data_IF_621198721183
#
_entry.id   IF_621198721183
#
_cell.length_a   1.000
_cell.length_b   1.000
_cell.length_c   1.000
_cell.angle_alpha   90.00
_cell.angle_beta   90.00
_cell.angle_gamma   90.00
#
_symmetry.space_group_name_H-M   'P 1'
#
loop_
_entity.id
_entity.type
_entity.pdbx_description
1 polymer ?
#
# COMPACT_ATOMS: atom_id res chain seq x y z
N UNK A 1 -10.24 -21.41 -31.97
CA UNK A 1 -10.43 -20.78 -31.20
C UNK A 1 -10.99 -20.88 -29.57
N UNK A 2 -10.44 -20.72 -28.81
CA UNK A 2 -10.77 -20.92 -27.36
C UNK A 2 -11.11 -19.45 -26.37
N UNK A 3 -12.16 -19.23 -26.16
CA UNK A 3 -12.13 -18.48 -24.97
C UNK A 3 -12.29 -19.04 -23.66
N UNK A 4 -11.25 -18.28 -22.77
CA UNK A 4 -10.69 -18.65 -21.38
C UNK A 4 -11.23 -17.13 -20.67
N UNK A 5 -12.40 -18.01 -19.45
CA UNK A 5 -12.81 -17.14 -18.60
C UNK A 5 -12.05 -17.30 -16.93
N UNK A 6 -11.50 -16.52 -16.33
CA UNK A 6 -10.54 -16.96 -15.09
C UNK A 6 -11.03 -15.35 -13.96
N UNK A 7 -11.69 -16.05 -12.76
CA UNK A 7 -11.11 -14.86 -11.68
C UNK A 7 -9.94 -14.67 -11.30
N UNK A 8 -9.40 -13.71 -11.60
CA UNK A 8 -7.97 -13.16 -11.43
C UNK A 8 -7.96 -13.33 -9.64
N UNK A 9 -7.10 -14.72 -8.83
CA UNK A 9 -6.51 -14.25 -7.38
C UNK A 9 -5.79 -13.71 -7.04
N UNK A 10 -5.46 -13.17 -6.06
CA UNK A 10 -4.07 -12.80 -5.01
C UNK A 10 -3.95 -10.71 -6.35
N UNK A 11 -5.17 -10.46 -6.07
CA UNK A 11 -5.63 -8.95 -5.88
C UNK A 11 -6.41 -7.96 -5.07
N UNK A 12 -6.86 -7.21 -5.35
CA UNK A 12 -7.90 -6.22 -4.56
C UNK A 12 -8.53 -6.06 -5.47
N UNK A 13 -10.05 -6.33 -4.94
CA UNK A 13 -11.01 -6.23 -5.55
C UNK A 13 -11.62 -7.50 -6.60
N UNK A 14 -12.22 -7.74 -7.29
CA UNK A 14 -12.96 -8.32 -7.79
C UNK A 14 -12.81 -8.12 -8.96
N UNK A 15 -11.81 -9.04 -10.23
CA UNK A 15 -11.41 -8.55 -11.77
C UNK A 15 -11.41 -10.07 -12.07
N UNK A 16 -11.86 -10.03 -13.20
CA UNK A 16 -11.84 -11.46 -14.53
C UNK A 16 -11.12 -10.98 -15.35
N UNK A 17 -9.92 -11.94 -16.15
CA UNK A 17 -9.76 -11.99 -17.16
C UNK A 17 -10.13 -13.15 -18.10
N UNK A 18 -10.50 -12.43 -19.19
CA UNK A 18 -10.75 -13.39 -20.30
C UNK A 18 -9.89 -12.98 -21.54
N UNK A 19 -9.58 -14.53 -21.77
CA UNK A 19 -8.55 -14.54 -22.43
C UNK A 19 -8.65 -15.40 -23.86
N UNK A 20 -8.61 -14.58 -25.37
CA UNK A 20 -9.05 -15.38 -26.41
C UNK A 20 -7.62 -16.19 -27.03
N UNK A 21 -7.87 -17.24 -27.84
CA UNK A 21 -6.67 -17.97 -27.82
C UNK A 21 -7.17 -18.45 -29.23
N UNK A 22 -6.31 -18.71 -29.95
CA UNK A 22 -5.73 -18.80 -31.43
C UNK A 22 -4.17 -18.94 -31.30
N UNK A 23 -4.28 -20.89 -32.02
CA UNK A 23 -2.91 -21.59 -32.81
C UNK A 23 -1.81 -21.69 -31.25
N UNK A 24 -2.61 -21.60 -30.43
CA UNK A 24 -2.14 -22.21 -28.98
C UNK A 24 -1.15 -20.31 -28.05
N UNK A 25 -1.23 -19.19 -29.02
CA UNK A 25 -1.02 -18.42 -28.27
C UNK A 25 -2.71 -17.26 -28.19
N UNK A 26 -2.40 -16.64 -26.80
CA UNK A 26 -3.05 -15.61 -26.64
C UNK A 26 -3.12 -14.25 -27.93
N UNK A 27 -4.19 -14.28 -28.26
CA UNK A 27 -4.31 -13.54 -29.27
C UNK A 27 -5.39 -11.75 -29.07
N UNK A 28 -6.31 -12.37 -27.71
CA UNK A 28 -6.77 -11.16 -27.56
C UNK A 28 -7.15 -11.32 -25.66
N UNK A 29 -6.79 -10.06 -25.02
CA UNK A 29 -6.97 -10.06 -23.33
C UNK A 29 -7.96 -9.36 -22.69
N UNK A 30 -9.08 -9.92 -21.97
CA UNK A 30 -9.63 -8.53 -21.61
C UNK A 30 -9.66 -8.52 -19.85
N UNK A 31 -9.54 -7.56 -19.34
CA UNK A 31 -9.72 -7.32 -17.60
C UNK A 31 -10.90 -6.57 -17.61
N UNK A 32 -12.01 -7.64 -16.83
CA UNK A 32 -13.41 -7.10 -16.54
C UNK A 32 -13.42 -7.29 -14.56
N UNK A 33 -13.68 -5.83 -14.50
CA UNK A 33 -13.67 -5.76 -13.48
C UNK A 33 -14.86 -5.16 -12.95
N UNK A 34 -15.90 -6.21 -11.67
CA UNK A 34 -17.06 -5.78 -11.46
C UNK A 34 -17.08 -5.33 -10.54
N UNK A 35 -18.47 -5.03 -10.50
CA UNK A 35 -18.94 -3.81 -9.65
C UNK A 35 -18.72 -2.43 -9.78
N UNK A 36 -19.25 -1.50 -9.46
CA UNK A 36 -19.05 0.59 -9.35
C UNK A 36 -19.97 0.10 -7.32
N UNK A 37 -18.93 0.96 -6.53
CA UNK A 37 -19.67 1.78 -5.44
C UNK A 37 -20.25 3.01 -5.55
N UNK A 38 -19.93 3.65 -6.94
CA UNK A 38 -20.47 4.96 -7.04
C UNK A 38 -19.79 5.88 -5.78
N UNK A 39 -18.88 6.00 -5.36
CA UNK A 39 -18.21 6.55 -4.53
C UNK A 39 -18.45 8.27 -4.65
N UNK A 40 -18.04 8.55 -5.93
CA UNK A 40 -17.91 10.10 -6.32
C UNK A 40 -19.54 10.50 -6.26
N UNK A 41 -20.48 9.59 -7.05
CA UNK A 41 -21.64 10.06 -6.59
C UNK A 41 -22.52 10.01 -5.51
N UNK A 42 -22.05 9.69 -3.97
CA UNK A 42 -22.23 9.63 -2.31
C UNK A 42 -21.94 10.57 -2.16
N UNK A 43 -20.71 11.35 -2.90
CA UNK A 43 -20.26 12.57 -2.55
C UNK A 43 -20.88 13.77 -2.77
N UNK A 44 -21.89 13.83 -3.87
CA UNK A 44 -22.41 15.06 -4.49
C UNK A 44 -23.12 15.70 -3.02
N UNK A 45 -23.75 16.96 -3.12
CA UNK A 45 -24.41 17.41 -2.14
C UNK A 45 -23.87 17.45 -0.34
N UNK A 46 -22.59 16.63 -0.34
CA UNK A 46 -22.39 16.08 1.28
C UNK A 46 -21.42 17.56 1.72
N UNK A 47 -21.33 17.66 2.67
CA UNK A 47 -19.99 18.63 3.18
C UNK A 47 -18.42 18.14 2.69
N UNK A 48 -17.48 19.05 2.14
CA UNK A 48 -16.02 18.82 1.80
C UNK A 48 -15.70 18.16 2.75
N UNK A 49 -15.76 17.99 3.89
CA UNK A 49 -15.07 17.38 5.27
C UNK A 49 -15.18 15.98 5.30
N UNK A 50 -16.84 15.61 4.69
CA UNK A 50 -16.95 13.91 4.81
C UNK A 50 -15.76 13.04 3.54
N UNK A 51 -15.39 14.19 2.77
CA UNK A 51 -14.33 13.32 1.74
C UNK A 51 -13.67 12.92 2.55
N UNK A 52 -13.38 13.36 3.42
CA UNK A 52 -11.78 12.83 4.33
C UNK A 52 -12.45 11.40 4.88
N UNK A 53 -13.58 11.31 5.20
CA UNK A 53 -14.00 10.13 5.99
C UNK A 53 -14.53 8.80 4.82
N UNK A 54 -15.16 9.39 3.60
CA UNK A 54 -15.77 8.95 2.70
C UNK A 54 -14.71 8.26 1.48
N UNK A 55 -13.60 8.87 1.55
CA UNK A 55 -12.62 8.37 0.33
C UNK A 55 -11.58 7.43 0.63
N UNK A 56 -11.02 7.41 2.11
CA UNK A 56 -9.95 6.34 2.54
C UNK A 56 -10.97 4.79 2.15
N UNK A 57 -12.45 4.42 2.30
CA UNK A 57 -12.80 3.36 2.05
C UNK A 57 -13.54 2.70 0.41
N UNK A 58 -12.74 3.89 -0.19
CA UNK A 58 -12.29 3.43 -1.52
C UNK A 58 -11.56 2.16 -1.77
N UNK A 59 -10.61 1.54 -0.99
CA UNK A 59 -9.77 0.87 -1.13
C UNK A 59 -9.24 0.51 0.63
N UNK A 60 -8.76 -0.50 1.18
CA UNK A 60 -8.73 -0.71 2.84
C UNK A 60 -7.07 -1.42 2.63
N UNK A 61 -6.50 -1.36 1.59
CA UNK A 61 -5.41 -1.49 1.13
C UNK A 61 -4.21 -0.13 0.97
N UNK A 62 -4.82 0.58 0.11
CA UNK A 62 -4.41 2.26 -0.16
C UNK A 62 -5.27 3.35 0.55
N UNK A 63 -6.03 2.90 1.59
CA UNK A 63 -6.65 4.57 2.21
C UNK A 63 -6.36 5.45 2.25
N UNK A 64 -4.94 5.07 2.68
CA UNK A 64 -4.14 6.61 3.60
C UNK A 64 -4.18 7.19 2.21
N UNK A 65 -3.26 6.70 0.92
CA UNK A 65 -3.31 7.10 -0.14
C UNK A 65 -4.66 8.29 -0.35
N UNK A 66 -5.89 7.66 -0.55
CA UNK A 66 -6.65 8.19 -0.74
C UNK A 66 -7.33 9.32 0.37
N UNK A 67 -7.08 8.96 1.56
CA UNK A 67 -6.78 10.10 2.39
C UNK A 67 -6.07 11.78 2.13
N UNK A 68 -4.89 11.20 1.60
CA UNK A 68 -3.78 12.42 1.40
C UNK A 68 -4.59 13.03 0.08
N UNK A 69 -4.63 12.58 -0.99
CA UNK A 69 -5.17 13.09 -1.91
C UNK A 69 -6.73 13.94 -2.10
N UNK A 70 -7.60 13.64 -0.69
CA UNK A 70 -8.51 14.50 -0.24
C UNK A 70 -8.01 15.45 -0.07
N UNK A 71 -7.13 15.14 1.69
CA UNK A 71 -6.80 16.60 1.82
C UNK A 71 -5.82 17.37 0.84
N UNK A 72 -5.40 17.18 0.03
CA UNK A 72 -4.43 17.90 -1.38
C UNK A 72 -5.45 18.40 -1.91
N UNK A 73 -6.60 17.62 -2.30
CA UNK A 73 -7.51 18.53 -2.98
C UNK A 73 -8.28 19.09 -2.50
N UNK A 74 -8.59 19.32 -1.41
CA UNK A 74 -9.24 20.40 -1.00
C UNK A 74 -8.31 21.67 -0.05
N UNK A 75 -7.06 21.66 0.21
CA UNK A 75 -6.14 22.30 0.05
C UNK A 75 -5.88 23.46 -0.95
N UNK A 76 -6.18 22.25 -1.90
CA UNK A 76 -5.84 23.16 -3.25
C UNK A 76 -7.16 24.20 -3.69
N UNK A 77 -8.34 23.71 -2.95
CA UNK A 77 -9.41 24.06 -3.34
C UNK A 77 -9.62 25.54 -2.49
N UNK A 78 -8.95 25.79 -1.53
CA UNK A 78 -9.12 26.53 -0.26
C UNK A 78 -7.47 27.57 -0.84
N UNK A 79 -6.96 27.65 -1.87
CA UNK A 79 -5.61 28.49 -2.14
C UNK A 79 -4.52 28.11 -1.76
N UNK A 80 -4.50 26.22 -1.92
CA UNK A 80 -3.16 25.91 -1.29
C UNK A 80 -2.70 27.03 0.50
N UNK A 81 -3.27 26.23 1.36
CA UNK A 81 -3.14 27.63 2.83
C UNK A 81 -1.66 26.68 2.92
N UNK A 82 -0.74 27.44 3.95
CA UNK A 82 0.86 27.36 4.17
C UNK A 82 0.28 26.43 5.36
N UNK A 83 0.93 25.27 5.42
CA UNK A 83 0.73 23.96 6.59
C UNK A 83 1.99 24.15 7.33
N UNK A 84 1.72 23.61 8.57
CA UNK A 84 3.22 23.42 9.74
C UNK A 84 3.91 22.67 8.83
N UNK A 85 5.22 22.81 8.90
CA UNK A 85 6.29 21.52 8.90
C UNK A 85 5.94 20.00 9.43
N UNK A 86 5.53 19.99 10.60
CA UNK A 86 5.32 19.18 11.37
C UNK A 86 4.21 17.97 10.14
N UNK A 87 3.40 18.88 10.37
CA UNK A 87 1.99 17.98 9.57
C UNK A 87 2.39 17.79 8.38
N UNK A 88 3.52 18.44 7.26
CA UNK A 88 4.04 17.99 5.82
C UNK A 88 4.69 16.73 6.40
N UNK A 89 5.68 16.54 7.25
CA UNK A 89 6.12 15.79 7.62
C UNK A 89 5.74 14.49 8.28
N UNK A 90 4.93 14.84 8.93
CA UNK A 90 3.90 13.28 9.04
C UNK A 90 3.08 12.63 8.38
N UNK A 91 2.75 13.47 7.50
CA UNK A 91 2.03 12.98 6.20
C UNK A 91 2.54 12.67 5.16
N UNK A 92 4.18 13.06 5.12
CA UNK A 92 4.75 12.05 4.19
C UNK A 92 5.42 10.74 5.27
N UNK A 93 5.75 10.94 6.11
CA UNK A 93 6.20 9.55 6.74
C UNK A 93 4.92 8.57 6.22
N UNK A 94 4.01 8.77 7.49
CA UNK A 94 2.83 7.77 7.16
C UNK A 94 2.40 7.33 5.60
N UNK A 95 2.59 8.32 4.40
CA UNK A 95 1.67 7.67 3.72
C UNK A 95 3.15 7.08 3.03
N UNK A 96 4.94 7.07 3.15
CA UNK A 96 5.79 6.26 2.38
C UNK A 96 5.86 4.84 3.31
N UNK A 97 5.35 4.82 4.47
CA UNK A 97 4.97 3.25 5.17
C UNK A 97 3.95 2.64 5.04
N UNK A 98 3.03 3.18 4.42
CA UNK A 98 2.02 2.81 3.79
C UNK A 98 2.67 1.81 2.23
N UNK A 99 2.88 2.81 1.37
CA UNK A 99 3.65 2.08 0.10
C UNK A 99 4.91 1.01 0.40
N UNK A 100 5.44 0.99 1.44
CA UNK A 100 6.57 0.16 1.59
C UNK A 100 5.54 -1.35 2.22
N UNK A 101 4.82 -0.85 3.43
CA UNK A 101 4.02 -1.92 3.69
C UNK A 101 2.97 -2.90 2.35
N UNK A 102 2.88 -1.76 1.35
CA UNK A 102 2.00 -2.42 0.37
C UNK A 102 2.93 -3.25 -0.55
N UNK A 103 4.11 -2.83 -0.92
CA UNK A 103 5.59 -2.98 -1.83
C UNK A 103 6.00 -4.51 -0.55
N UNK A 104 5.52 -4.69 0.30
CA UNK A 104 6.02 -6.01 1.11
C UNK A 104 4.99 -7.38 0.66
N UNK A 105 3.80 -6.86 1.58
CA UNK A 105 2.33 -7.35 0.90
C UNK A 105 2.49 -7.97 -0.48
N UNK A 106 2.73 -7.14 -1.49
CA UNK A 106 2.72 -7.13 -2.91
C UNK A 106 3.56 -8.39 -3.22
N UNK A 107 4.73 -8.34 -2.76
CA UNK A 107 6.22 -9.19 -3.57
C UNK A 107 6.04 -10.48 -2.92
N UNK A 108 5.46 -10.47 -1.44
CA UNK A 108 5.01 -11.89 -0.64
C UNK A 108 4.33 -12.64 -0.33
N UNK A 109 3.37 -12.08 -0.85
CA UNK A 109 1.73 -12.50 -0.42
C UNK A 109 1.18 -13.12 -2.23
N UNK A 110 1.46 -11.87 -3.12
CA UNK A 110 1.11 -12.59 -4.34
C UNK A 110 1.89 -12.59 -5.15
N UNK A 111 2.75 -11.98 -4.87
CA UNK A 111 3.97 -12.16 -6.50
C UNK A 111 5.23 -13.78 -6.20
N UNK A 112 5.42 -13.64 -5.18
CA UNK A 112 6.18 -15.05 -4.56
C UNK A 112 5.62 -16.69 -4.74
N UNK A 113 4.04 -16.66 -4.47
CA UNK A 113 3.44 -17.74 -4.44
C UNK A 113 3.38 -18.55 -5.60
N UNK A 114 3.41 -17.10 -6.94
CA UNK A 114 3.35 -17.71 -8.53
C UNK A 114 4.90 -18.18 -9.07
N UNK A 115 6.08 -17.77 -8.67
CA UNK A 115 7.30 -18.39 -9.19
C UNK A 115 7.16 -19.78 -8.36
N UNK A 116 6.64 -20.07 -6.81
CA UNK A 116 7.14 -21.33 -6.63
C UNK A 116 6.11 -22.39 -7.28
N UNK A 117 5.09 -21.79 -7.62
CA UNK A 117 4.21 -22.60 -9.06
C UNK A 117 4.89 -22.78 -10.07
N UNK A 118 5.65 -21.70 -10.74
CA UNK A 118 6.65 -22.53 -11.84
C UNK A 118 7.61 -23.10 -11.46
N UNK A 119 8.07 -23.92 -10.35
CA UNK A 119 8.82 -24.75 -10.30
C UNK A 119 10.07 -24.57 -9.41
N UNK A 120 10.47 -22.78 -9.21
CA UNK A 120 11.46 -22.28 -8.93
C UNK A 120 11.61 -22.53 -7.30
N UNK A 121 12.94 -23.15 -6.89
CA UNK A 121 13.37 -23.79 -5.80
C UNK A 121 13.34 -22.72 -4.69
N UNK A 122 12.22 -21.77 -4.54
CA UNK A 122 12.02 -20.53 -3.21
C UNK A 122 11.35 -21.06 -2.22
N UNK A 123 11.95 -21.73 -1.13
CA UNK A 123 11.13 -22.42 -0.16
C UNK A 123 11.12 -21.49 0.94
N UNK A 124 11.88 -20.22 0.94
CA UNK A 124 11.81 -19.32 2.32
C UNK A 124 10.18 -18.56 2.04
N UNK A 125 10.11 -18.55 0.58
CA UNK A 125 9.15 -17.65 0.37
C UNK A 125 7.77 -18.36 0.51
N UNK A 126 7.62 -19.59 0.69
CA UNK A 126 6.58 -20.46 0.55
C UNK A 126 5.38 -19.84 2.00
N UNK A 127 4.32 -19.96 1.11
CA UNK A 127 3.35 -19.33 2.24
C UNK A 127 2.75 -20.08 3.32
N UNK A 128 2.65 -19.46 4.43
CA UNK A 128 2.57 -20.25 5.98
C UNK A 128 4.20 -20.82 7.03
N UNK A 129 4.77 -21.11 5.43
CA UNK A 129 6.28 -22.02 6.10
C UNK A 129 7.39 -21.33 5.89
N UNK A 130 7.80 -20.50 4.82
CA UNK A 130 8.73 -19.68 4.37
C UNK A 130 9.45 -19.12 5.04
N UNK A 131 10.65 -18.88 5.99
CA UNK A 131 11.09 -17.85 6.54
C UNK A 131 11.35 -16.62 6.36
N UNK A 132 11.32 -16.09 5.40
CA UNK A 132 11.14 -14.36 4.67
C UNK A 132 9.74 -14.23 4.66
N UNK A 133 9.00 -15.46 4.09
CA UNK A 133 7.29 -15.13 4.04
C UNK A 133 6.90 -14.71 5.38
N UNK A 134 7.62 -15.49 6.47
CA UNK A 134 6.62 -14.94 8.07
C UNK A 134 7.13 -13.79 8.26
N UNK A 135 9.04 -13.28 8.07
CA UNK A 135 9.08 -12.26 8.53
C UNK A 135 8.83 -10.86 7.62
N UNK A 136 8.53 -11.41 6.57
CA UNK A 136 7.91 -10.47 5.81
C UNK A 136 5.89 -9.99 6.28
N UNK A 137 5.39 -10.49 6.97
CA UNK A 137 4.10 -10.65 7.35
C UNK A 137 4.37 -9.84 9.12
N UNK A 138 5.40 -10.34 9.71
CA UNK A 138 5.64 -9.64 10.88
C UNK A 138 5.79 -8.58 11.02
N UNK A 139 6.69 -7.99 9.70
CA UNK A 139 6.97 -6.35 9.63
C UNK A 139 5.74 -5.90 8.50
N UNK A 140 4.82 -6.42 7.97
CA UNK A 140 4.04 -6.00 8.00
C UNK A 140 3.08 -5.33 9.10
N UNK A 141 2.89 -6.11 9.86
CA UNK A 141 2.23 -5.81 11.46
C UNK A 141 3.04 -4.72 12.20
N UNK A 142 4.13 -4.66 11.96
CA UNK A 142 4.65 -3.55 12.56
C UNK A 142 4.75 -2.26 12.35
N UNK A 143 4.59 -2.39 10.80
CA UNK A 143 4.56 -1.27 10.04
C UNK A 143 3.26 -0.58 9.89
N UNK A 144 2.07 -1.79 10.34
CA UNK A 144 0.98 -1.38 10.78
C UNK A 144 0.65 -0.35 12.18
N UNK A 145 1.35 -0.44 13.24
CA UNK A 145 1.63 -0.13 14.50
C UNK A 145 2.36 1.46 14.02
N UNK A 146 3.35 1.27 13.24
CA UNK A 146 4.00 2.40 12.99
C UNK A 146 3.09 3.66 12.47
N UNK A 147 2.76 3.01 11.47
CA UNK A 147 1.19 4.37 10.43
C UNK A 147 0.04 4.30 11.95
N UNK A 148 -0.13 3.45 12.96
CA UNK A 148 -1.05 4.02 13.91
C UNK A 148 -0.75 4.88 14.60
N UNK A 149 0.88 4.81 15.23
CA UNK A 149 1.15 5.83 15.81
C UNK A 149 1.02 7.14 15.51
N UNK A 150 0.98 7.83 14.29
CA UNK A 150 1.15 9.02 13.60
C UNK A 150 -0.65 8.77 13.69
N UNK A 151 -1.02 7.93 13.21
CA UNK A 151 -2.50 8.35 12.14
C UNK A 151 -3.87 8.00 12.72
N UNK A 152 -3.33 7.57 14.62
CA UNK A 152 -4.12 6.80 15.06
C UNK A 152 -4.63 5.38 14.93
N UNK A 153 -4.84 5.00 13.92
CA UNK A 153 -5.32 3.76 13.33
C UNK A 153 -5.18 3.37 12.02
N UNK A 154 -4.99 1.80 11.37
CA UNK A 154 -4.90 1.74 10.48
C UNK A 154 -5.87 0.45 10.39
N UNK A 155 -6.58 0.08 8.95
CA UNK A 155 -6.62 0.76 8.36
C UNK A 155 -7.53 2.33 8.56
N UNK A 156 -8.00 2.94 7.30
CA UNK A 156 -8.92 4.46 7.27
C UNK A 156 -9.02 5.13 8.41
N UNK A 157 -7.25 5.88 8.55
CA UNK A 157 -6.72 6.96 9.54
C UNK A 157 -7.31 8.57 9.52
N UNK A 158 -7.49 8.64 9.89
CA UNK A 158 -8.08 10.15 9.89
C UNK A 158 -7.76 11.54 10.87
N UNK A 159 -6.54 11.43 10.94
CA UNK A 159 -5.20 12.22 11.40
C UNK A 159 -5.09 13.17 10.64
N UNK A 160 -4.88 13.12 8.74
CA UNK A 160 -4.86 14.17 8.16
C UNK A 160 -6.21 15.40 7.84
N UNK A 161 -5.87 15.91 7.80
CA UNK A 161 -7.27 17.17 7.66
C UNK A 161 -6.79 18.35 6.86
N UNK A 162 -7.42 19.81 6.33
CA UNK A 162 -6.84 20.48 5.61
C UNK A 162 -6.22 21.56 6.13
N UNK A 163 -4.94 22.14 6.37
CA UNK A 163 -4.62 23.20 6.76
C UNK A 163 -3.62 22.21 7.87
N UNK A 164 -3.37 20.69 8.15
CA UNK A 164 -2.27 20.40 9.07
C UNK A 164 -2.67 18.88 9.50
N UNK A 165 -2.63 18.44 10.54
CA UNK A 165 -2.98 17.36 11.31
C UNK A 165 -3.14 17.42 11.91
N UNK A 166 -4.34 16.16 12.93
CA UNK A 166 -4.94 16.40 14.26
C UNK A 166 -4.04 15.84 15.19
N UNK A 167 -2.96 14.88 14.99
CA UNK A 167 -1.93 14.45 16.02
C UNK A 167 -0.50 14.95 16.67
N UNK A 168 -0.02 14.81 17.04
CA UNK A 168 0.98 15.32 18.37
C UNK A 168 1.54 13.80 18.80
N UNK A 169 2.93 13.36 17.81
CA UNK A 169 3.33 12.05 18.26
C UNK A 169 4.43 12.71 19.36
N UNK A 170 4.80 11.86 20.74
CA UNK A 170 5.79 12.14 21.30
C UNK A 170 6.88 11.44 20.88
N UNK A 171 8.43 11.71 21.65
CA UNK A 171 9.55 11.49 21.64
C UNK A 171 9.59 9.52 21.61
N UNK A 172 8.85 8.92 22.41
CA UNK A 172 8.95 7.64 22.39
C UNK A 172 7.98 6.84 21.33
N UNK A 173 6.95 7.46 20.77
CA UNK A 173 6.17 7.17 19.65
C UNK A 173 6.86 7.40 17.86
N UNK A 174 7.77 8.53 18.01
CA UNK A 174 8.45 8.55 17.34
C UNK A 174 10.08 7.59 17.43
N UNK A 175 10.82 7.39 17.93
CA UNK A 175 11.48 5.99 18.83
C UNK A 175 11.53 4.75 17.66
N UNK A 176 9.88 4.85 18.44
CA UNK A 176 9.48 3.48 18.10
C UNK A 176 9.19 3.32 16.40
N UNK A 177 8.53 4.18 16.14
CA UNK A 177 8.36 4.02 14.68
C UNK A 177 9.47 4.37 14.01
N UNK A 178 10.95 4.58 14.25
CA UNK A 178 12.17 4.61 13.74
C UNK A 178 13.07 3.73 13.48
N UNK A 179 12.92 2.93 14.76
CA UNK A 179 13.00 1.52 15.49
C UNK A 179 12.96 0.64 14.40
N UNK A 180 11.22 0.56 13.79
CA UNK A 180 10.49 -0.46 12.76
C UNK A 180 11.05 -0.31 11.60
N UNK A 181 10.86 0.95 10.84
CA UNK A 181 11.84 1.31 9.76
C UNK A 181 13.45 0.70 9.44
N UNK A 182 14.14 1.37 10.37
CA UNK A 182 15.60 0.08 10.33
C UNK A 182 15.26 -1.13 10.49
N UNK A 183 14.42 -1.88 11.26
CA UNK A 183 14.31 -3.00 10.90
C UNK A 183 13.72 -3.79 9.47
N UNK A 184 12.63 -2.51 9.14
CA UNK A 184 12.41 -3.12 7.77
C UNK A 184 13.68 -2.73 6.69
N UNK A 185 14.39 -1.73 6.91
CA UNK A 185 15.40 -1.75 5.94
C UNK A 185 16.13 -2.56 5.64
N UNK A 186 16.69 -3.28 7.40
CA UNK A 186 17.75 -4.62 7.21
C UNK A 186 17.20 -5.53 6.50
N UNK A 187 16.08 -5.82 6.55
CA UNK A 187 14.94 -6.82 6.13
C UNK A 187 15.32 -6.77 4.68
N UNK A 188 15.01 -5.10 4.23
CA UNK A 188 15.20 -5.24 2.71
C UNK A 188 16.19 -5.46 2.10
N UNK A 189 17.93 -5.01 2.46
CA UNK A 189 19.20 -4.64 2.59
C UNK A 189 19.31 -6.66 2.21
N UNK A 190 19.30 -7.58 3.65
CA UNK A 190 19.36 -9.24 4.02
C UNK A 190 18.55 -9.77 2.79
N UNK A 191 17.46 -9.48 3.44
CA UNK A 191 16.20 -10.67 2.81
C UNK A 191 15.93 -10.16 1.43
N UNK A 192 15.55 -9.00 1.04
CA UNK A 192 15.48 -8.92 -0.52
C UNK A 192 16.75 -8.54 -1.68
N UNK A 193 17.44 -8.28 -1.50
CA UNK A 193 18.54 -7.46 -2.05
C UNK A 193 20.09 -8.26 -1.89
N UNK A 194 20.21 -9.11 -1.09
CA UNK A 194 21.31 -9.86 0.00
C UNK A 194 22.69 -8.72 -0.68
N UNK A 195 22.52 -7.16 -0.45
CA UNK A 195 23.46 -6.85 -0.51
C UNK A 195 24.00 -5.18 0.76
N UNK A 196 24.91 -5.07 0.77
CA UNK A 196 24.91 -3.68 1.62
C UNK A 196 24.04 -2.54 1.03
N UNK A 197 24.23 -1.69 2.19
CA UNK A 197 23.19 -0.18 1.93
C UNK A 197 24.27 0.67 0.80
N UNK A 198 25.63 0.47 0.91
CA UNK A 198 26.23 1.21 0.10
C UNK A 198 26.90 0.60 -1.55
N UNK A 199 26.53 -0.95 -1.51
CA UNK A 199 26.70 -1.71 -2.97
C UNK A 199 25.19 -1.30 -3.22
N UNK A 200 23.79 -1.32 -2.72
CA UNK A 200 22.05 -1.16 -3.02
C UNK A 200 22.13 0.60 -3.41
N UNK A 201 23.22 1.35 -2.76
CA UNK A 201 23.56 2.88 -3.55
C UNK A 201 23.83 3.11 -4.59
N UNK A 202 25.05 2.05 -4.67
CA UNK A 202 26.03 2.49 -5.91
C UNK A 202 25.02 2.00 -7.43
N UNK A 203 23.85 0.63 -7.32
CA UNK A 203 23.09 0.72 -7.84
C UNK A 203 22.08 2.05 -8.73
N UNK A 204 21.96 2.61 -7.93
CA UNK A 204 21.19 3.82 -8.42
C UNK A 204 21.48 5.37 -9.09
N UNK A 205 22.93 5.43 -8.99
CA UNK A 205 23.79 6.47 -10.02
C UNK A 205 23.66 5.99 -11.32
#
# INVERSE_FOLDING_TARGET
>A
MRIEKRILARVEGTAYLELEWKDGVISDARVIVAGSRSLEKALEGRPVTDALVITPRVCGICGHAHLMASVLAIENALGNPQIPKKAELLRKITLNLEKIQNHIKWFYLFLMPDFLRLGEELKDFEPYSGSKWKKAISLCADITKAIALFAGQWPHSSYAVPGGVTSQPDIHQIYSAMQIVCNVKEFFLEDMVGMSEEEYKKLRE
#
